data_IF_472644303622
#
_entry.id   IF_472644303622
#
_cell.length_a   1.000
_cell.length_b   1.000
_cell.length_c   1.000
_cell.angle_alpha   90.00
_cell.angle_beta   90.00
_cell.angle_gamma   90.00
#
_symmetry.space_group_name_H-M   'P 1'
#
loop_
_entity.id
_entity.type
_entity.pdbx_description
1 polymer ?
#
# COMPACT_ATOMS: atom_id res chain seq x y z
N UNK A 1 -0.61 1.70 35.70
CA UNK A 1 -1.71 1.87 35.26
C UNK A 1 -0.90 2.00 34.00
N UNK A 2 -1.61 1.33 32.67
CA UNK A 2 -0.95 0.61 31.68
C UNK A 2 -1.26 2.01 30.22
N UNK A 3 -0.24 2.37 29.37
CA UNK A 3 -0.19 3.16 29.20
C UNK A 3 -0.64 2.54 27.62
N UNK A 4 -2.30 3.02 26.86
CA UNK A 4 -2.39 2.36 25.75
C UNK A 4 -2.37 3.06 25.02
N UNK A 5 -1.12 2.07 24.03
CA UNK A 5 -0.70 2.78 22.81
C UNK A 5 -1.88 2.63 21.88
N UNK A 6 -2.03 3.72 21.05
CA UNK A 6 -2.93 3.67 20.30
C UNK A 6 -2.22 3.39 18.56
N UNK A 7 -3.29 2.36 18.08
CA UNK A 7 -2.13 2.47 16.70
C UNK A 7 -3.39 3.25 15.81
N UNK A 8 -2.81 4.42 15.04
CA UNK A 8 -3.45 4.93 14.25
C UNK A 8 -3.64 4.11 12.69
N UNK A 9 -4.78 4.73 12.29
CA UNK A 9 -5.02 4.35 10.52
C UNK A 9 -3.58 4.78 9.96
N UNK A 10 -2.96 4.33 8.92
CA UNK A 10 -2.07 5.90 8.25
C UNK A 10 -1.27 4.53 7.61
N UNK A 11 -0.72 5.09 6.39
CA UNK A 11 -0.23 4.57 5.30
C UNK A 11 1.20 5.40 4.82
N UNK A 12 2.19 4.88 5.11
CA UNK A 12 3.93 5.51 4.80
C UNK A 12 4.25 5.61 3.35
N UNK A 13 4.86 6.91 3.33
CA UNK A 13 5.59 7.07 1.40
C UNK A 13 6.19 5.98 1.44
N UNK A 14 6.32 5.31 0.14
CA UNK A 14 6.68 4.09 -0.19
C UNK A 14 8.42 4.57 0.21
N UNK A 15 8.87 3.28 0.22
CA UNK A 15 10.41 3.61 0.18
C UNK A 15 11.65 2.13 -0.45
N UNK A 16 11.91 3.17 -1.45
CA UNK A 16 13.00 3.99 -1.62
C UNK A 16 11.38 4.38 -2.74
N UNK A 17 11.70 6.14 -2.78
CA UNK A 17 10.67 6.49 -3.86
C UNK A 17 11.62 7.72 -4.36
N UNK A 18 11.79 7.88 -5.85
CA UNK A 18 11.44 6.80 -6.61
C UNK A 18 12.25 5.71 -6.40
N UNK A 19 11.62 4.41 -6.79
CA UNK A 19 12.35 3.33 -7.04
C UNK A 19 12.58 2.23 -7.78
N UNK A 20 13.44 1.46 -8.23
CA UNK A 20 13.49 0.73 -9.00
C UNK A 20 15.14 -0.41 -8.63
N UNK A 21 14.14 -1.76 -8.69
CA UNK A 21 12.89 -1.94 -9.43
C UNK A 21 11.91 -2.55 -8.14
N UNK A 22 12.26 -2.65 -6.78
CA UNK A 22 11.38 -2.79 -5.83
C UNK A 22 11.28 -2.02 -4.37
N UNK A 23 9.81 -1.54 -4.22
CA UNK A 23 9.73 -0.39 -3.20
C UNK A 23 8.83 -1.50 -1.93
N UNK A 24 9.23 -0.67 -0.70
CA UNK A 24 8.20 -1.30 0.52
C UNK A 24 7.66 -0.23 0.97
N UNK A 25 5.82 -0.64 1.16
CA UNK A 25 4.92 0.51 1.55
C UNK A 25 4.42 0.22 3.21
N UNK A 26 4.86 0.93 4.18
CA UNK A 26 4.37 0.49 5.13
C UNK A 26 3.14 0.84 5.52
N UNK A 27 2.63 0.56 6.55
CA UNK A 27 0.78 0.78 6.79
C UNK A 27 0.67 0.24 8.13
N UNK A 28 -0.30 1.38 9.06
CA UNK A 28 -0.92 0.85 10.03
C UNK A 28 -2.52 0.16 10.60
N UNK A 29 -2.56 -1.08 11.01
CA UNK A 29 -4.21 -1.24 11.11
C UNK A 29 -4.53 -0.64 12.40
N UNK A 30 -5.20 0.05 12.73
CA UNK A 30 -5.97 0.34 14.38
C UNK A 30 -6.88 -0.74 14.74
N UNK A 31 -7.65 -1.14 13.75
CA UNK A 31 -8.53 -2.31 14.34
C UNK A 31 -8.29 -3.65 13.92
N UNK A 32 -8.53 -5.04 13.98
CA UNK A 32 -8.90 -5.66 13.19
C UNK A 32 -9.46 -5.95 12.31
N UNK A 33 -9.76 -6.23 11.07
CA UNK A 33 -10.65 -6.33 9.89
C UNK A 33 -9.82 -6.31 8.42
N UNK A 34 -11.03 -6.44 7.26
CA UNK A 34 -10.63 -6.64 6.37
C UNK A 34 -9.79 -5.40 5.96
N UNK A 35 -8.92 -5.58 4.83
CA UNK A 35 -7.58 -4.69 4.65
C UNK A 35 -7.87 -4.61 2.98
N UNK A 36 -7.85 -3.57 2.48
CA UNK A 36 -6.76 -3.99 1.08
C UNK A 36 -5.67 -2.79 0.79
N UNK A 37 -4.78 -2.93 -0.21
CA UNK A 37 -4.02 -2.35 -0.44
C UNK A 37 -3.70 -2.58 -2.14
N UNK A 38 -4.05 -1.64 -2.84
CA UNK A 38 -4.13 -1.45 -4.71
C UNK A 38 -3.20 -0.38 -4.89
N UNK A 39 -3.02 -0.97 -5.81
CA UNK A 39 -1.82 0.00 -6.59
C UNK A 39 -2.82 0.26 -7.80
N UNK A 40 -2.83 1.56 -8.70
CA UNK A 40 -3.57 1.91 -9.65
C UNK A 40 -2.45 3.25 -10.44
N UNK A 41 -2.87 2.92 -11.87
CA UNK A 41 -2.07 3.51 -12.76
C UNK A 41 -2.70 5.16 -13.05
N UNK A 42 -2.19 6.29 -13.42
CA UNK A 42 -2.63 7.63 -13.10
C UNK A 42 -4.15 7.83 -14.09
N UNK A 43 -4.68 6.76 -14.59
CA UNK A 43 -5.83 6.85 -15.32
C UNK A 43 -7.12 6.25 -14.22
N UNK A 44 -6.18 5.51 -12.82
CA UNK A 44 -7.65 5.11 -11.77
C UNK A 44 -7.64 3.58 -12.18
N UNK A 45 -7.07 2.71 -13.29
CA UNK A 45 -6.88 1.71 -13.71
C UNK A 45 -6.05 0.68 -12.54
N UNK A 46 -7.12 -0.67 -11.56
CA UNK A 46 -6.12 -1.38 -10.95
C UNK A 46 -5.02 -1.91 -11.75
N UNK A 47 -3.90 -2.00 -11.13
CA UNK A 47 -2.42 -2.44 -11.73
C UNK A 47 -2.29 -3.88 -10.45
N UNK A 48 -2.72 -3.76 -9.30
CA UNK A 48 -2.09 -4.83 -8.69
C UNK A 48 -2.38 -4.70 -7.11
N UNK A 49 -3.13 -5.80 -6.37
CA UNK A 49 -3.53 -5.75 -5.55
C UNK A 49 -2.87 -6.65 -4.54
N UNK A 50 -1.79 -5.34 -3.80
CA UNK A 50 -0.48 -5.89 -2.86
C UNK A 50 -1.43 -6.78 -1.81
N UNK A 51 -2.40 -6.52 -0.97
CA UNK A 51 -2.79 -6.85 0.60
C UNK A 51 -4.20 -7.20 -0.02
N UNK A 52 -4.89 -8.22 0.53
CA UNK A 52 -6.65 -8.27 0.83
C UNK A 52 -6.68 -9.65 1.83
N UNK A 53 -7.32 -8.81 2.57
CA UNK A 53 -7.65 -9.68 3.50
C UNK A 53 -7.89 -9.14 5.04
N UNK A 54 -8.29 -10.17 5.88
CA UNK A 54 -8.23 -9.64 7.22
C UNK A 54 -7.24 -9.86 7.58
N UNK A 55 -6.67 -8.85 8.66
CA UNK A 55 -4.91 -8.15 9.06
C UNK A 55 -5.31 -7.72 10.69
N UNK A 56 -4.72 -8.29 11.51
CA UNK A 56 -4.42 -8.04 12.70
C UNK A 56 -4.29 -6.44 13.15
N UNK A 57 -4.51 -5.52 14.15
CA UNK A 57 -4.21 -4.64 14.58
C UNK A 57 -2.49 -4.38 15.07
N UNK A 58 -1.83 -3.19 13.75
CA UNK A 58 -0.73 -3.34 13.87
C UNK A 58 0.04 -2.66 12.90
N UNK A 59 1.44 -2.79 12.76
CA UNK A 59 2.16 -2.22 11.56
C UNK A 59 2.47 -3.67 10.66
N UNK A 60 2.35 -3.13 9.43
CA UNK A 60 2.33 -4.28 7.98
C UNK A 60 3.68 -3.78 7.76
N UNK A 61 3.96 -4.08 6.44
CA UNK A 61 4.76 -3.68 5.28
C UNK A 61 4.39 -4.78 4.37
N UNK A 62 4.78 -4.34 2.64
CA UNK A 62 4.42 -5.12 1.90
C UNK A 62 5.43 -4.62 0.96
N UNK A 63 6.41 -5.73 0.05
CA UNK A 63 6.50 -5.03 -0.80
C UNK A 63 6.30 -4.87 -2.32
N UNK A 64 6.12 -3.99 -3.32
CA UNK A 64 5.64 -4.11 -4.79
C UNK A 64 7.30 -3.83 -5.64
N UNK A 65 6.83 -4.65 -6.61
CA UNK A 65 8.43 -4.87 -7.73
C UNK A 65 7.70 -4.16 -8.89
N UNK A 66 6.69 -3.65 -9.27
CA UNK A 66 6.41 -3.42 -10.55
C UNK A 66 5.64 -4.49 -11.56
N UNK A 67 4.95 -5.40 -10.75
CA UNK A 67 4.22 -6.12 -11.19
C UNK A 67 3.16 -5.82 -11.51
N UNK A 68 2.07 -6.07 -12.42
CA UNK A 68 0.53 -6.00 -12.01
C UNK A 68 0.17 -8.19 -11.60
N UNK A 69 -1.30 -7.47 -11.92
CA UNK A 69 -1.58 -8.62 -11.55
C UNK A 69 -1.76 -10.21 -12.11
N UNK A 70 -1.32 -9.50 -13.51
CA UNK A 70 -1.16 -10.96 -14.21
C UNK A 70 0.61 -10.97 -14.53
N UNK A 71 1.35 -10.42 -13.72
CA UNK A 71 2.52 -11.01 -13.77
C UNK A 71 3.55 -10.34 -14.27
N UNK A 72 2.97 -8.77 -15.10
CA UNK A 72 3.65 -8.78 -16.45
C UNK A 72 4.22 -7.80 -15.70
N UNK A 73 5.20 -6.89 -16.37
CA UNK A 73 6.26 -5.67 -15.74
C UNK A 73 5.09 -4.76 -16.19
N UNK A 74 5.45 -3.28 -15.15
CA UNK A 74 4.57 -2.56 -15.95
C UNK A 74 5.94 -0.77 -16.07
N UNK A 75 5.26 -0.35 -17.10
CA UNK A 75 5.31 0.81 -17.56
C UNK A 75 6.43 1.96 -16.15
N UNK A 76 7.36 2.28 -16.22
CA UNK A 76 7.99 2.89 -15.58
C UNK A 76 7.10 4.47 -15.44
N UNK A 77 6.49 5.47 -14.26
CA UNK A 77 6.16 6.22 -14.17
C UNK A 77 5.40 6.50 -12.94
N UNK A 78 4.15 7.51 -12.92
CA UNK A 78 3.65 7.33 -11.65
C UNK A 78 2.81 6.45 -11.34
N UNK A 79 2.61 5.97 -9.89
CA UNK A 79 1.53 4.81 -9.55
C UNK A 79 0.66 5.64 -8.29
N UNK A 80 -0.43 5.39 -8.08
CA UNK A 80 -1.05 5.80 -6.92
C UNK A 80 -1.46 4.73 -6.32
N UNK A 81 -1.27 4.33 -4.92
CA UNK A 81 -1.55 3.10 -3.84
C UNK A 81 -2.62 3.92 -3.04
N UNK A 82 -3.59 2.51 -2.71
CA UNK A 82 -4.80 3.19 -2.01
C UNK A 82 -4.82 2.17 -0.55
N UNK A 83 -4.69 2.28 0.42
CA UNK A 83 -5.19 1.89 1.92
C UNK A 83 -6.64 1.76 2.30
N UNK A 84 -6.91 0.88 2.39
CA UNK A 84 -8.63 0.93 2.39
C UNK A 84 -8.72 -0.23 3.24
N UNK A 85 -10.03 0.30 4.30
CA UNK A 85 -10.52 -0.39 5.33
C UNK A 85 -12.35 -0.17 5.59
N UNK A 86 -13.31 -1.17 6.44
CA UNK A 86 -14.50 -0.86 6.16
C UNK A 86 -15.18 0.45 6.08
N UNK A 87 -14.49 1.27 6.88
CA UNK A 87 -14.30 2.74 7.66
C UNK A 87 -13.17 3.85 6.89
N UNK A 88 -12.44 3.70 6.49
CA UNK A 88 -11.02 4.16 6.11
C UNK A 88 -10.61 4.13 5.00
N UNK A 89 -9.70 4.96 4.22
CA UNK A 89 -9.16 4.97 3.04
C UNK A 89 -8.22 6.05 2.94
N UNK A 90 -6.99 5.85 2.36
CA UNK A 90 -5.15 6.90 2.59
C UNK A 90 -5.09 6.15 1.25
N UNK A 91 -4.64 7.42 0.14
CA UNK A 91 -3.90 7.19 -1.21
C UNK A 91 -2.80 7.98 -0.86
N UNK A 92 -1.52 7.66 -1.65
CA UNK A 92 -0.49 7.77 -1.87
C UNK A 92 0.13 7.91 -3.00
N UNK A 93 1.13 8.81 -3.68
CA UNK A 93 1.25 8.49 -5.18
C UNK A 93 2.91 8.21 -4.55
N UNK A 94 3.19 7.47 -5.70
CA UNK A 94 5.15 6.70 -5.96
C UNK A 94 5.47 7.07 -7.53
N UNK A 95 6.73 7.19 -7.63
CA UNK A 95 7.22 6.80 -9.14
C UNK A 95 8.51 5.24 -9.12
N UNK A 96 7.86 4.94 -10.31
CA UNK A 96 8.59 3.51 -10.48
C UNK A 96 9.20 4.46 -11.81
N UNK A 97 10.98 4.10 -11.83
CA UNK A 97 11.66 4.37 -12.31
C UNK A 97 12.26 3.34 -12.76
N UNK A 98 12.93 2.90 -14.06
CA UNK A 98 13.64 1.95 -15.00
C UNK A 98 14.96 2.15 -15.37
#
# INVERSE_FOLDING_TARGET
MDKMLYLAFGLSQNYPNPFNPSTTIGFSVASEGFVSLNVYDITGRMVSTLVEGNLSTGYHSVVWNGIDNNGMSVSAGIYIYALQTETSSITRKMVFMK
#
